data_IF_734913073946
#
_entry.id   IF_734913073946
#
_cell.length_a   1.000
_cell.length_b   1.000
_cell.length_c   1.000
_cell.angle_alpha   90.00
_cell.angle_beta   90.00
_cell.angle_gamma   90.00
#
_symmetry.space_group_name_H-M   'P 1'
#
loop_
_entity.id
_entity.type
_entity.pdbx_description
1 polymer ?
#
# COMPACT_ATOMS: atom_id res chain seq x y z
N UNK A 1 5.61 13.24 -31.86
CA UNK A 1 5.49 14.39 -30.54
C UNK A 1 4.30 14.21 -30.04
N UNK A 2 4.54 13.43 -28.77
CA UNK A 2 2.51 13.68 -28.11
C UNK A 2 2.86 14.96 -27.52
N UNK A 3 1.84 15.70 -27.91
CA UNK A 3 1.68 17.44 -27.55
C UNK A 3 0.87 16.67 -26.26
N UNK A 4 1.74 17.12 -24.69
CA UNK A 4 0.57 17.26 -23.72
C UNK A 4 -0.08 18.51 -23.07
N UNK A 5 -0.93 18.73 -23.34
CA UNK A 5 -1.58 19.99 -23.24
C UNK A 5 -1.25 20.36 -21.67
N UNK A 6 -0.02 21.26 -21.04
CA UNK A 6 0.28 21.55 -19.79
C UNK A 6 -0.56 22.90 -19.76
N UNK A 7 -1.48 22.29 -17.85
CA UNK A 7 -2.50 23.14 -17.75
C UNK A 7 -1.92 24.00 -16.90
N UNK A 8 -1.75 25.06 -16.41
CA UNK A 8 -1.17 26.17 -15.91
C UNK A 8 -1.21 26.41 -14.25
N UNK A 9 -1.94 24.95 -14.07
CA UNK A 9 -2.07 24.42 -12.55
C UNK A 9 -1.36 24.18 -11.92
N UNK A 10 -0.13 23.84 -12.23
CA UNK A 10 0.83 22.88 -11.91
C UNK A 10 1.90 23.89 -11.96
N UNK A 11 1.81 25.52 -12.60
CA UNK A 11 3.29 25.91 -11.67
C UNK A 11 3.15 26.11 -10.60
N UNK A 12 2.21 26.40 -9.68
CA UNK A 12 2.16 26.38 -7.93
C UNK A 12 3.12 25.77 -7.48
N UNK A 13 2.89 24.30 -7.92
CA UNK A 13 3.34 23.16 -7.34
C UNK A 13 5.20 22.94 -7.78
N UNK A 14 5.58 23.47 -8.70
CA UNK A 14 7.08 23.21 -9.46
C UNK A 14 8.26 23.71 -8.59
N UNK A 15 7.53 24.73 -7.86
CA UNK A 15 8.71 25.08 -6.54
C UNK A 15 8.66 24.53 -5.86
N UNK A 16 8.11 22.88 -5.02
CA UNK A 16 8.66 22.21 -3.96
C UNK A 16 9.44 21.42 -4.13
N UNK A 17 10.48 21.42 -3.61
CA UNK A 17 11.82 20.59 -3.51
C UNK A 17 11.20 19.00 -3.89
N UNK A 18 12.19 18.46 -5.28
CA UNK A 18 11.22 17.09 -5.59
C UNK A 18 11.16 15.81 -4.48
N UNK A 19 12.37 15.63 -3.69
CA UNK A 19 12.34 15.09 -2.67
C UNK A 19 10.63 14.95 -1.62
N UNK A 20 10.38 16.18 -1.36
CA UNK A 20 8.75 16.68 -0.48
C UNK A 20 7.59 15.94 -1.56
N UNK A 21 7.80 16.26 -2.75
CA UNK A 21 6.91 16.08 -3.36
C UNK A 21 6.43 14.56 -3.89
N UNK A 22 7.40 13.81 -3.88
CA UNK A 22 7.88 12.44 -4.13
C UNK A 22 7.67 11.85 -2.38
N UNK A 23 7.24 12.79 -1.12
CA UNK A 23 7.31 11.99 0.32
C UNK A 23 5.73 12.58 0.50
N UNK A 24 5.42 13.71 -0.23
CA UNK A 24 3.88 13.76 -0.17
C UNK A 24 2.96 12.69 -0.32
N UNK A 25 3.34 12.12 -1.76
CA UNK A 25 2.70 11.72 -2.69
C UNK A 25 2.71 10.14 -2.37
N UNK A 26 3.97 9.76 -1.74
CA UNK A 26 3.60 8.18 -0.77
C UNK A 26 2.80 8.29 -0.05
N UNK A 27 2.92 9.46 0.99
CA UNK A 27 1.90 9.44 2.04
C UNK A 27 0.50 9.39 1.95
N UNK A 28 0.23 10.39 0.72
CA UNK A 28 -1.53 10.86 0.37
C UNK A 28 -1.63 9.46 -0.49
N UNK A 29 -1.07 8.45 -1.27
CA UNK A 29 -1.29 7.75 -2.25
C UNK A 29 -1.07 6.09 -1.03
N UNK A 30 -0.51 6.34 -0.38
CA UNK A 30 -0.48 5.35 0.57
C UNK A 30 -1.72 4.91 1.65
N UNK A 31 -2.14 6.46 2.37
CA UNK A 31 -3.01 6.22 2.76
C UNK A 31 -4.43 6.00 1.93
N UNK A 32 -4.45 6.71 0.64
CA UNK A 32 -5.98 5.94 -0.05
C UNK A 32 -5.81 4.51 -0.39
N UNK A 33 -4.64 4.28 -1.03
CA UNK A 33 -4.75 3.14 -1.37
C UNK A 33 -4.64 1.65 0.15
N UNK A 34 -4.36 2.18 1.11
CA UNK A 34 -4.23 1.37 2.47
C UNK A 34 -6.17 1.26 2.54
N UNK A 35 -6.92 2.62 2.97
CA UNK A 35 -8.24 3.22 3.28
C UNK A 35 -9.08 1.83 2.08
N UNK A 36 -8.64 1.88 0.61
CA UNK A 36 -9.41 0.91 -0.20
C UNK A 36 -9.30 -0.12 0.03
N UNK A 37 -8.16 -0.72 0.15
CA UNK A 37 -7.66 -2.15 0.78
C UNK A 37 -7.95 -3.02 2.05
N UNK A 38 -8.13 -1.60 3.12
CA UNK A 38 -8.42 -2.13 4.59
C UNK A 38 -10.34 -2.62 4.47
N UNK A 39 -10.79 -1.71 3.65
CA UNK A 39 -11.99 -1.44 3.14
C UNK A 39 -12.72 -3.05 2.89
N UNK A 40 -11.85 -3.28 1.87
CA UNK A 40 -12.42 -4.54 1.34
C UNK A 40 -12.23 -5.59 1.58
N UNK A 41 -10.90 -5.63 2.94
CA UNK A 41 -10.13 -6.82 3.23
C UNK A 41 -11.29 -6.72 4.70
N UNK A 42 -11.79 -5.73 5.40
CA UNK A 42 -13.13 -6.27 6.16
C UNK A 42 -14.16 -6.56 5.95
N UNK A 43 -14.33 -6.54 4.52
CA UNK A 43 -15.88 -7.40 4.13
C UNK A 43 -15.02 -8.68 3.21
N UNK A 44 -13.69 -9.19 3.92
CA UNK A 44 -13.40 -10.64 3.12
C UNK A 44 -13.61 -10.35 2.00
N UNK A 45 -13.70 -9.25 0.72
CA UNK A 45 -13.10 -8.99 -0.64
C UNK A 45 -11.48 -8.97 -0.48
N UNK A 46 -11.44 -9.22 -1.67
CA UNK A 46 -10.16 -8.87 -2.49
C UNK A 46 -10.09 -8.09 -3.37
N UNK A 47 -9.37 -7.08 -3.79
CA UNK A 47 -9.33 -6.59 -5.72
C UNK A 47 -8.36 -7.50 -6.48
N UNK A 48 -7.97 -8.44 -6.16
CA UNK A 48 -6.88 -9.53 -6.70
C UNK A 48 -5.84 -9.42 -6.35
N UNK A 49 -4.89 -9.57 -7.26
CA UNK A 49 -3.25 -9.79 -7.25
C UNK A 49 -2.88 -9.84 -5.98
N UNK A 50 -1.94 -8.89 -5.21
CA UNK A 50 -1.30 -9.78 -4.02
C UNK A 50 -2.19 -10.18 -2.62
N UNK A 51 -4.08 -8.92 -3.00
CA UNK A 51 -4.57 -9.44 -1.84
C UNK A 51 -5.05 -10.53 -1.77
N UNK A 52 -5.05 -11.02 -2.77
CA UNK A 52 -5.56 -12.20 -3.30
C UNK A 52 -4.91 -13.64 -2.48
N UNK A 53 -3.54 -13.56 -2.66
CA UNK A 53 -2.73 -14.38 -2.55
C UNK A 53 -2.83 -14.39 -0.86
N UNK A 54 -2.56 -12.93 -0.66
CA UNK A 54 -2.74 -12.91 0.82
C UNK A 54 -4.06 -13.46 1.97
N UNK A 55 -4.98 -13.32 1.19
CA UNK A 55 -6.52 -14.30 1.71
C UNK A 55 -6.24 -15.63 1.52
N UNK A 56 -5.96 -15.96 0.47
CA UNK A 56 -5.23 -17.59 -0.22
C UNK A 56 -4.79 -18.18 1.14
N UNK A 57 -3.57 -17.25 1.71
CA UNK A 57 -2.22 -17.90 2.55
C UNK A 57 -3.04 -17.86 3.37
N UNK A 58 -3.69 -16.78 4.30
CA UNK A 58 -4.02 -16.82 5.31
C UNK A 58 -5.43 -17.94 5.88
N UNK A 59 -5.75 -18.72 4.52
CA UNK A 59 -7.02 -19.55 4.34
C UNK A 59 -6.23 -20.90 4.64
N UNK A 60 -5.33 -20.79 4.75
CA UNK A 60 -4.26 -22.01 4.80
C UNK A 60 -3.64 -22.18 6.49
N UNK A 61 -3.16 -20.82 6.82
CA UNK A 61 -2.70 -20.33 7.72
C UNK A 61 -3.26 -19.31 8.77
N UNK A 62 -4.36 -19.84 9.46
CA UNK A 62 -4.95 -18.86 10.08
C UNK A 62 -4.45 -18.17 11.78
N UNK A 63 -3.65 -18.34 11.80
CA UNK A 63 -2.52 -17.62 12.79
C UNK A 63 -2.21 -16.42 12.23
N UNK A 64 -2.18 -16.02 10.76
CA UNK A 64 -1.06 -14.70 10.35
C UNK A 64 -2.16 -14.04 9.79
N UNK A 65 -2.29 -12.44 10.20
CA UNK A 65 -2.81 -11.49 10.15
C UNK A 65 -2.56 -11.32 8.44
N UNK A 66 -3.71 -10.96 7.57
CA UNK A 66 -3.59 -10.28 6.38
C UNK A 66 -3.06 -9.53 6.19
N UNK A 67 -2.67 -8.61 6.94
CA UNK A 67 -1.30 -7.11 6.43
C UNK A 67 -0.33 -7.12 6.68
N UNK A 68 0.14 -8.18 7.57
CA UNK A 68 1.40 -8.95 7.83
C UNK A 68 2.09 -9.97 6.62
N UNK A 69 1.09 -10.27 6.18
CA UNK A 69 1.19 -11.32 4.50
C UNK A 69 1.12 -10.11 3.79
N UNK A 70 0.50 -9.30 3.61
CA UNK A 70 0.82 -8.34 2.43
C UNK A 70 2.00 -7.57 2.63
N UNK A 71 2.76 -7.28 3.74
CA UNK A 71 3.61 -6.32 4.02
C UNK A 71 5.05 -7.42 3.51
N UNK A 72 4.95 -8.91 3.95
CA UNK A 72 6.13 -9.56 3.19
C UNK A 72 5.61 -9.65 1.91
N UNK A 73 4.60 -10.12 1.35
CA UNK A 73 4.57 -10.23 -0.25
C UNK A 73 5.34 -9.07 -1.03
N UNK A 74 4.53 -7.61 -0.92
CA UNK A 74 4.64 -6.50 -1.18
C UNK A 74 6.49 -5.63 -0.83
N UNK A 75 6.41 -6.20 0.67
CA UNK A 75 8.28 -6.14 1.11
C UNK A 75 8.78 -6.36 0.48
N UNK A 76 8.84 -7.73 -0.30
CA UNK A 76 9.68 -8.30 -1.13
C UNK A 76 9.82 -8.05 -2.49
N UNK A 77 8.58 -7.03 -3.20
CA UNK A 77 8.61 -6.54 -4.47
C UNK A 77 9.63 -5.09 -4.17
N UNK A 78 9.13 -4.60 -3.05
CA UNK A 78 9.87 -3.37 -3.07
C UNK A 78 11.42 -3.53 -2.53
N UNK A 79 12.12 -4.57 -2.32
CA UNK A 79 13.47 -4.75 -2.44
C UNK A 79 13.64 -5.01 -3.40
N UNK A 80 13.56 -5.74 -4.19
CA UNK A 80 13.41 -6.37 -6.11
C UNK A 80 13.65 -5.08 -6.47
N UNK A 81 12.36 -4.09 -6.26
CA UNK A 81 12.35 -3.01 -7.13
C UNK A 81 13.92 -2.15 -6.91
N UNK A 82 14.27 -1.75 -5.19
CA UNK A 82 15.44 -1.37 -4.98
C UNK A 82 16.71 -1.87 -5.39
N UNK A 83 16.69 -2.83 -6.06
CA UNK A 83 18.06 -3.73 -6.09
C UNK A 83 18.21 -3.52 -8.02
N UNK A 84 16.81 -3.55 -8.72
CA UNK A 84 16.87 -3.56 -9.91
C UNK A 84 17.07 -2.17 -10.29
N UNK A 85 16.54 -1.56 -9.85
CA UNK A 85 16.59 0.00 -10.32
C UNK A 85 17.87 0.99 -9.57
N UNK A 86 18.68 0.83 -8.84
CA UNK A 86 19.96 0.89 -8.18
C UNK A 86 19.79 2.33 -7.82
N UNK A 87 18.59 2.53 -7.68
CA UNK A 87 18.45 4.16 -6.85
C UNK A 87 17.78 4.00 -5.67
N UNK A 88 18.43 4.08 -4.36
CA UNK A 88 18.25 4.25 -3.50
C UNK A 88 16.94 5.11 -2.95
N UNK A 89 16.43 5.99 -3.96
CA UNK A 89 15.65 7.21 -3.48
C UNK A 89 14.42 6.63 -3.89
N UNK A 90 14.12 5.79 -5.03
CA UNK A 90 12.89 5.12 -5.31
C UNK A 90 12.65 3.98 -4.51
N UNK A 91 13.67 3.16 -3.87
CA UNK A 91 13.89 2.24 -2.62
C UNK A 91 12.83 2.70 -1.51
N UNK A 92 13.59 3.67 -1.15
CA UNK A 92 12.86 4.28 0.12
C UNK A 92 11.57 5.01 -0.02
N UNK A 93 11.64 5.51 -0.47
CA UNK A 93 9.64 6.58 -0.92
C UNK A 93 9.07 5.09 -1.13
N UNK A 94 9.01 4.12 -2.12
CA UNK A 94 8.24 3.41 -1.93
C UNK A 94 7.98 2.26 -1.32
N UNK A 95 9.03 2.13 -0.23
CA UNK A 95 9.17 1.15 1.42
C UNK A 95 8.34 2.33 2.03
N UNK A 96 8.49 3.67 2.27
CA UNK A 96 7.16 4.56 3.05
C UNK A 96 5.97 4.34 2.59
N UNK A 97 5.80 4.27 1.14
CA UNK A 97 4.47 4.29 1.04
C UNK A 97 3.98 3.00 1.34
N UNK A 98 4.64 1.72 1.01
CA UNK A 98 4.03 0.69 1.65
C UNK A 98 3.87 0.58 3.46
N UNK A 99 5.08 1.37 4.25
CA UNK A 99 4.79 1.11 5.74
C UNK A 99 3.05 2.15 5.86
N UNK A 100 2.57 2.83 5.51
CA UNK A 100 1.56 3.83 4.99
C UNK A 100 0.75 3.19 4.98
N UNK A 101 0.46 2.22 3.65
CA UNK A 101 -0.30 1.68 3.50
C UNK A 101 -0.95 0.18 4.44
N UNK A 102 0.00 -0.43 4.56
CA UNK A 102 0.21 -1.32 5.62
C UNK A 102 -0.58 -0.91 7.00
N UNK A 103 0.14 0.55 7.74
CA UNK A 103 -0.72 0.82 8.66
C UNK A 103 -2.33 1.33 8.95
N UNK A 104 -2.41 1.50 7.74
CA UNK A 104 -3.85 2.01 7.30
C UNK A 104 -4.60 0.98 7.21
N UNK A 105 -4.19 -0.08 6.48
CA UNK A 105 -5.00 -1.52 6.83
C UNK A 105 -5.26 -1.98 7.45
N UNK A 106 -4.19 -2.30 8.86
CA UNK A 106 -4.26 -2.81 10.08
C UNK A 106 -5.18 -2.17 11.00
N UNK A 107 -4.98 -0.06 10.53
CA UNK A 107 -6.28 0.10 11.58
C UNK A 107 -7.63 -0.20 10.80
N UNK A 108 -7.92 -0.42 9.80
CA UNK A 108 -9.74 -0.79 9.09
C UNK A 108 -9.53 -1.73 9.46
N UNK A 109 -8.67 -3.06 9.38
CA UNK A 109 -8.97 -4.60 9.73
C UNK A 109 -8.96 -5.03 11.51
N UNK A 110 -7.80 -4.38 12.11
CA UNK A 110 -8.33 -4.39 13.78
C UNK A 110 -9.33 -4.50 14.18
N UNK A 111 -10.81 -3.39 13.60
CA UNK A 111 -11.87 -3.44 14.31
C UNK A 111 -12.73 -4.56 13.83
N UNK A 112 -12.41 -5.57 13.10
CA UNK A 112 -13.31 -7.01 12.80
C UNK A 112 -12.96 -7.98 13.96
N UNK A 113 -11.52 -7.95 14.21
CA UNK A 113 -11.29 -9.20 15.15
C UNK A 113 -11.29 -9.07 16.60
N UNK A 114 -11.68 -8.07 17.36
CA UNK A 114 -12.54 -8.20 18.43
C UNK A 114 -14.28 -8.35 18.43
N UNK A 115 -14.78 -8.90 17.54
CA UNK A 115 -16.01 -9.57 17.86
C UNK A 115 -15.34 -11.24 18.00
N UNK A 116 -16.12 -11.54 18.88
CA UNK A 116 -15.66 -13.44 18.72
C UNK A 116 -16.29 -13.88 18.07
N UNK A 117 -15.60 -15.04 17.13
CA UNK A 117 -15.90 -15.94 16.04
C UNK A 117 -16.88 -16.78 16.97
N UNK A 118 -18.15 -16.61 17.14
CA UNK A 118 -19.21 -18.02 17.00
C UNK A 118 -18.98 -18.89 15.64
N UNK A 119 -18.35 -20.16 16.06
CA UNK A 119 -17.99 -21.22 15.60
C UNK A 119 -19.70 -21.69 15.21
N UNK A 120 -19.74 -21.93 13.48
CA UNK A 120 -20.61 -22.76 13.05
C UNK A 120 -19.65 -23.67 11.99
#
# INVERSE_FOLDING_TARGET
>A
MRLIPSIPITEGLKNIHPILELAIAALVGGLLVGAAIGIALNRECATGGTDLIALLIQHFIKVLKVPHILFVLDGSVVIASGIINQNALIAVFSFLSLMVIIQTINFFTTKKIAAPRNQH
#
